data_IF_739063758466
#
_entry.id   IF_739063758466
#
_cell.length_a   1.000
_cell.length_b   1.000
_cell.length_c   1.000
_cell.angle_alpha   90.00
_cell.angle_beta   90.00
_cell.angle_gamma   90.00
#
_symmetry.space_group_name_H-M   'P 1'
#
loop_
_entity.id
_entity.type
_entity.pdbx_description
1 polymer ?
#
# COMPACT_ATOMS: atom_id res chain seq x y z
N UNK A 1 -4.24 -15.35 -16.07
CA UNK A 1 -4.35 -16.29 -17.17
C UNK A 1 -5.81 -16.14 -17.11
N UNK A 2 -6.27 -15.68 -18.74
CA UNK A 2 -8.30 -15.77 -18.56
C UNK A 2 -8.75 -17.17 -18.59
N UNK A 3 -7.85 -18.63 -18.65
CA UNK A 3 -7.67 -19.70 -18.64
C UNK A 3 -7.77 -20.19 -17.48
N UNK A 4 -9.14 -20.81 -16.25
CA UNK A 4 -9.10 -21.08 -15.51
C UNK A 4 -8.20 -22.80 -15.09
N UNK A 5 -7.34 -22.64 -14.15
CA UNK A 5 -6.51 -23.80 -13.78
C UNK A 5 -7.36 -25.34 -13.65
N UNK A 6 -8.17 -25.42 -13.49
CA UNK A 6 -9.45 -26.63 -13.32
C UNK A 6 -9.64 -27.22 -13.99
N UNK A 7 -9.62 -26.48 -15.53
CA UNK A 7 -9.99 -27.16 -16.59
C UNK A 7 -9.00 -27.75 -17.37
N UNK A 8 -9.65 -29.06 -17.99
CA UNK A 8 -8.56 -30.07 -18.88
C UNK A 8 -8.09 -29.34 -19.92
N UNK A 9 -7.19 -29.92 -21.00
CA UNK A 9 -7.09 -29.49 -22.06
C UNK A 9 -8.39 -29.59 -22.78
N UNK A 10 -9.15 -30.76 -22.85
CA UNK A 10 -10.49 -30.94 -23.70
C UNK A 10 -11.32 -30.01 -23.51
N UNK A 11 -11.44 -29.34 -22.34
CA UNK A 11 -12.00 -28.22 -21.53
C UNK A 11 -11.66 -26.77 -22.29
N UNK A 12 -10.63 -26.47 -22.29
CA UNK A 12 -9.66 -25.44 -22.57
C UNK A 12 -9.90 -24.99 -24.19
N UNK A 13 -10.31 -26.09 -24.85
CA UNK A 13 -11.17 -25.77 -26.14
C UNK A 13 -12.18 -24.95 -26.17
N UNK A 14 -12.83 -24.54 -24.81
CA UNK A 14 -13.90 -24.25 -25.27
C UNK A 14 -14.06 -22.91 -24.88
N UNK A 15 -12.76 -22.51 -24.44
CA UNK A 15 -12.57 -21.14 -24.00
C UNK A 15 -12.66 -20.47 -25.33
N UNK A 16 -12.95 -19.66 -25.86
CA UNK A 16 -13.16 -18.64 -26.94
C UNK A 16 -12.39 -17.57 -27.08
N UNK A 17 -12.34 -17.14 -25.71
CA UNK A 17 -11.67 -15.89 -26.06
C UNK A 17 -12.03 -15.25 -24.22
N UNK A 18 -11.65 -13.78 -24.27
CA UNK A 18 -11.57 -13.04 -23.23
C UNK A 18 -12.59 -11.58 -23.40
N UNK A 19 -12.93 -11.35 -22.26
CA UNK A 19 -13.99 -9.95 -21.97
C UNK A 19 -13.75 -9.49 -21.27
N UNK A 20 -13.92 -8.23 -21.23
CA UNK A 20 -13.82 -7.11 -19.93
C UNK A 20 -15.13 -6.32 -20.21
N UNK A 21 -15.71 -5.96 -19.34
CA UNK A 21 -16.87 -4.83 -19.43
C UNK A 21 -16.30 -3.29 -18.42
N UNK A 22 -16.78 -2.43 -19.28
CA UNK A 22 -16.53 -1.05 -18.43
C UNK A 22 -18.77 -0.84 -18.24
N UNK A 23 -18.48 -0.99 -16.93
CA UNK A 23 -19.82 -0.55 -16.18
C UNK A 23 -20.10 1.36 -16.52
N UNK A 24 -20.84 1.59 -16.77
CA UNK A 24 -21.12 3.04 -16.79
C UNK A 24 -21.44 3.87 -16.16
N UNK A 25 -21.99 3.02 -14.56
CA UNK A 25 -22.88 4.20 -13.60
C UNK A 25 -21.58 5.43 -13.35
N UNK A 26 -20.99 5.20 -13.36
CA UNK A 26 -19.91 6.32 -13.19
C UNK A 26 -18.95 6.85 -14.40
N UNK A 27 -19.86 6.15 -15.74
CA UNK A 27 -19.34 7.11 -16.91
C UNK A 27 -19.34 8.39 -17.71
N UNK A 28 -19.77 9.13 -17.65
CA UNK A 28 -20.70 10.43 -17.23
C UNK A 28 -20.57 10.65 -19.04
N UNK A 29 -19.50 10.19 -19.89
CA UNK A 29 -19.10 10.86 -20.95
C UNK A 29 -18.93 9.94 -22.11
N UNK A 30 -18.24 9.79 -23.39
CA UNK A 30 -17.60 9.17 -24.15
C UNK A 30 -15.94 9.44 -24.02
N UNK A 31 -15.57 10.82 -23.61
CA UNK A 31 -14.07 11.08 -23.19
C UNK A 31 -13.72 10.39 -22.10
N UNK A 32 -14.83 10.34 -21.09
CA UNK A 32 -14.12 9.43 -20.06
C UNK A 32 -14.45 8.01 -19.82
N UNK A 33 -15.08 7.58 -20.76
CA UNK A 33 -15.58 6.33 -21.35
C UNK A 33 -13.97 5.68 -21.74
N UNK A 34 -13.31 6.62 -22.82
CA UNK A 34 -12.11 6.20 -23.84
C UNK A 34 -11.15 6.38 -22.36
N UNK A 35 -11.29 7.19 -21.64
CA UNK A 35 -10.35 7.48 -20.32
C UNK A 35 -10.07 6.30 -19.46
N UNK A 36 -10.78 5.59 -19.30
CA UNK A 36 -11.55 4.32 -18.65
C UNK A 36 -10.37 3.11 -19.33
N UNK A 37 -11.10 3.07 -21.15
CA UNK A 37 -10.48 1.92 -21.66
C UNK A 37 -9.14 2.03 -22.25
N UNK A 38 -8.71 3.20 -22.30
CA UNK A 38 -7.49 3.68 -23.30
C UNK A 38 -6.23 3.70 -22.04
N UNK A 39 -5.19 3.15 -21.69
CA UNK A 39 -4.62 1.87 -22.43
C UNK A 39 -5.00 0.71 -22.25
N UNK A 40 -5.74 0.50 -21.28
CA UNK A 40 -6.03 -0.56 -20.56
C UNK A 40 -6.82 -2.45 -21.53
N UNK A 41 -7.55 -1.77 -22.69
CA UNK A 41 -8.02 -2.39 -23.49
C UNK A 41 -7.01 -3.41 -23.97
N UNK A 42 -5.22 -2.36 -23.99
CA UNK A 42 -4.46 -3.01 -24.29
C UNK A 42 -3.57 -4.52 -23.95
N UNK A 43 -3.84 -4.15 -22.22
CA UNK A 43 -3.76 -5.04 -22.04
C UNK A 43 -4.46 -6.81 -21.93
N UNK A 44 -5.51 -6.08 -22.22
CA UNK A 44 -6.75 -7.70 -22.24
C UNK A 44 -6.21 -8.09 -23.79
N UNK A 45 -6.06 -7.06 -24.75
CA UNK A 45 -5.58 -7.74 -26.33
C UNK A 45 -4.22 -8.78 -25.46
N UNK A 46 -3.34 -8.19 -25.31
CA UNK A 46 -2.30 -8.65 -25.03
C UNK A 46 -2.32 -10.28 -24.21
N UNK A 47 -3.10 -11.00 -23.21
CA UNK A 47 -3.50 -11.44 -22.56
C UNK A 47 -4.48 -12.42 -23.80
N UNK A 48 -5.43 -11.88 -24.56
CA UNK A 48 -5.89 -12.43 -25.38
C UNK A 48 -5.18 -13.15 -26.57
N UNK A 49 -3.64 -12.94 -26.85
CA UNK A 49 -2.82 -12.81 -27.95
C UNK A 49 -1.85 -13.93 -27.59
N UNK A 50 -0.88 -13.28 -26.92
CA UNK A 50 0.17 -13.33 -26.42
C UNK A 50 0.20 -14.55 -25.65
N UNK A 51 1.01 -15.95 -25.87
CA UNK A 51 1.01 -16.94 -24.64
C UNK A 51 1.37 -16.99 -23.72
N UNK A 52 0.91 -17.31 -21.99
CA UNK A 52 1.21 -16.62 -20.55
C UNK A 52 2.91 -16.71 -20.48
N UNK A 53 3.53 -17.71 -21.18
CA UNK A 53 5.20 -17.66 -21.53
C UNK A 53 5.86 -16.77 -21.74
N UNK A 54 5.31 -16.21 -23.21
CA UNK A 54 5.65 -14.95 -23.67
C UNK A 54 5.55 -13.79 -23.25
N UNK A 55 5.00 -13.36 -22.22
CA UNK A 55 4.23 -12.45 -21.55
C UNK A 55 5.28 -12.09 -21.12
N UNK A 56 5.87 -10.53 -20.95
CA UNK A 56 6.94 -9.74 -20.53
C UNK A 56 5.64 -8.27 -20.07
N UNK A 57 5.37 -7.75 -19.28
CA UNK A 57 5.13 -6.62 -19.05
C UNK A 57 5.87 -5.35 -18.66
N UNK A 58 7.24 -5.62 -19.03
CA UNK A 58 8.13 -4.70 -19.23
C UNK A 58 8.14 -3.98 -20.76
N UNK A 59 8.23 -5.30 -21.67
CA UNK A 59 8.31 -5.32 -22.76
C UNK A 59 6.66 -4.94 -23.53
N UNK A 60 5.64 -5.00 -22.66
CA UNK A 60 4.17 -4.61 -22.95
C UNK A 60 4.05 -3.25 -22.91
N UNK A 61 4.89 -2.63 -21.58
CA UNK A 61 4.46 -1.81 -21.74
C UNK A 61 5.40 -0.37 -22.76
N UNK A 62 6.36 -1.08 -22.88
CA UNK A 62 7.32 -0.45 -23.82
C UNK A 62 6.18 -0.39 -25.17
N UNK A 63 5.66 -0.95 -25.71
CA UNK A 63 4.83 -1.25 -26.75
C UNK A 63 3.48 -0.58 -26.56
N UNK A 64 2.91 -0.15 -25.34
CA UNK A 64 1.91 0.59 -25.12
C UNK A 64 2.23 2.08 -25.09
N UNK A 65 3.46 2.20 -24.58
CA UNK A 65 3.91 3.76 -24.80
C UNK A 65 4.44 4.44 -26.26
N UNK A 66 4.68 3.45 -26.87
CA UNK A 66 4.39 3.79 -28.30
C UNK A 66 2.93 3.64 -29.21
N UNK A 67 2.40 3.40 -28.99
CA UNK A 67 0.91 3.45 -28.98
C UNK A 67 0.23 4.61 -28.40
N UNK A 68 -0.15 4.74 -27.43
CA UNK A 68 -0.39 6.12 -26.63
C UNK A 68 -0.80 6.98 -27.38
N UNK A 69 0.81 7.70 -28.38
CA UNK A 69 0.90 9.13 -29.44
C UNK A 69 -0.34 8.98 -30.81
N UNK A 70 0.09 7.69 -30.95
CA UNK A 70 -1.04 7.49 -32.24
C UNK A 70 -2.08 7.39 -32.05
N UNK A 71 -2.69 6.84 -30.56
CA UNK A 71 -4.04 6.91 -29.95
C UNK A 71 -4.62 8.54 -29.77
N UNK A 72 -3.63 9.30 -29.26
CA UNK A 72 -4.61 10.28 -28.96
C UNK A 72 -4.01 11.37 -30.65
N UNK A 73 -3.31 11.27 -31.29
CA UNK A 73 -3.36 11.35 -32.55
C UNK A 73 -4.89 11.73 -33.61
N UNK A 74 -5.09 10.46 -33.00
CA UNK A 74 -6.81 9.94 -33.19
C UNK A 74 -7.74 11.01 -32.86
N UNK A 75 -7.50 11.39 -31.77
CA UNK A 75 -8.70 12.18 -30.84
C UNK A 75 -9.17 11.10 -29.63
N UNK A 76 -8.63 10.42 -29.52
CA UNK A 76 -9.10 9.06 -28.30
C UNK A 76 -8.17 10.25 -26.79
N UNK A 77 -9.01 10.11 -25.99
CA UNK A 77 -8.58 10.60 -24.43
C UNK A 77 -8.17 9.23 -23.69
N UNK A 78 -6.85 9.12 -23.88
CA UNK A 78 -5.53 8.24 -23.02
C UNK A 78 -5.36 8.79 -21.91
N UNK A 79 -5.99 7.74 -21.29
CA UNK A 79 -5.40 7.74 -19.49
C UNK A 79 -3.65 8.06 -19.60
N UNK A 80 -2.95 9.00 -19.02
CA UNK A 80 -1.80 8.90 -19.19
C UNK A 80 -0.98 8.14 -17.90
N UNK A 81 -0.11 7.55 -18.78
CA UNK A 81 1.01 6.37 -18.11
C UNK A 81 1.64 7.75 -17.01
N UNK A 82 1.63 7.44 -16.11
CA UNK A 82 1.94 8.44 -14.39
C UNK A 82 2.22 7.68 -13.87
N UNK A 83 2.00 6.69 -13.74
CA UNK A 83 2.36 6.06 -11.94
C UNK A 83 3.68 5.42 -11.62
N UNK A 84 4.40 5.35 -10.62
CA UNK A 84 5.65 5.17 -9.72
C UNK A 84 4.76 4.16 -8.90
N UNK A 85 5.63 3.22 -8.66
CA UNK A 85 5.36 1.78 -8.14
C UNK A 85 6.56 1.65 -6.76
N UNK A 86 6.44 1.81 -6.17
CA UNK A 86 6.92 2.16 -4.79
C UNK A 86 6.74 0.19 -3.86
N UNK A 87 7.96 -0.47 -4.48
CA UNK A 87 8.02 -1.90 -3.53
C UNK A 87 9.53 -2.05 -2.69
N UNK A 88 8.52 -2.58 -1.57
CA UNK A 88 9.42 -2.12 -0.20
C UNK A 88 9.83 -4.10 -0.16
N UNK A 89 10.69 -4.03 0.66
CA UNK A 89 11.58 -4.80 0.85
C UNK A 89 12.31 -5.05 2.26
N UNK A 90 12.08 -6.06 3.35
CA UNK A 90 12.52 -6.10 4.37
C UNK A 90 13.92 -7.23 4.69
N UNK A 91 14.90 -7.40 4.16
CA UNK A 91 16.09 -8.62 4.94
C UNK A 91 16.27 -7.99 6.83
N UNK A 92 15.25 -9.14 7.27
CA UNK A 92 15.81 -9.01 8.98
C UNK A 92 16.79 -9.86 9.34
N UNK A 93 17.56 -10.35 8.58
CA UNK A 93 18.73 -10.61 8.71
C UNK A 93 19.69 -9.79 8.58
N UNK A 94 19.89 -9.02 7.49
CA UNK A 94 20.78 -8.00 7.14
C UNK A 94 20.88 -6.44 7.87
N UNK A 95 18.79 -6.12 8.39
CA UNK A 95 18.74 -5.59 9.33
C UNK A 95 18.35 -4.17 8.50
N UNK A 96 18.05 -4.30 7.66
CA UNK A 96 17.55 -2.92 6.17
C UNK A 96 16.10 -3.46 5.14
N UNK A 97 15.72 -1.78 5.20
CA UNK A 97 14.91 -1.47 4.36
C UNK A 97 15.35 -0.89 3.07
N UNK A 98 14.71 -2.00 1.67
CA UNK A 98 15.11 -1.37 0.70
C UNK A 98 13.85 -1.12 -0.26
N UNK A 99 13.86 -0.23 -1.13
CA UNK A 99 13.06 0.15 -1.69
C UNK A 99 13.31 0.36 -3.46
N UNK A 100 12.88 -0.28 -4.19
CA UNK A 100 13.01 0.05 -5.59
C UNK A 100 11.79 0.42 -6.07
N UNK A 101 11.82 1.05 -7.18
CA UNK A 101 10.93 2.22 -7.80
C UNK A 101 10.95 1.57 -9.25
N UNK A 102 9.85 1.60 -9.66
CA UNK A 102 8.99 1.57 -11.14
C UNK A 102 8.10 2.28 -11.58
N UNK A 103 7.99 2.22 -13.28
CA UNK A 103 7.08 3.18 -13.31
C UNK A 103 6.42 2.80 -15.05
N UNK A 104 5.01 2.82 -15.15
CA UNK A 104 4.02 2.83 -15.80
C UNK A 104 5.11 3.55 -17.72
N UNK A 105 5.74 4.30 -17.52
CA UNK A 105 6.25 4.91 -18.31
C UNK A 105 7.74 4.85 -18.16
N UNK A 106 8.44 3.83 -19.19
CA UNK A 106 9.50 3.57 -19.00
C UNK A 106 10.98 4.26 -19.64
N UNK A 107 9.88 5.41 -20.42
CA UNK A 107 10.81 6.51 -21.15
C UNK A 107 11.47 7.67 -20.03
N UNK A 108 10.53 7.66 -19.51
CA UNK A 108 10.41 8.94 -18.27
C UNK A 108 12.01 8.25 -17.22
N UNK A 109 12.58 9.56 -16.73
CA UNK A 109 13.43 9.27 -15.40
C UNK A 109 12.79 9.78 -14.07
N UNK A 110 12.74 8.75 -13.52
CA UNK A 110 12.54 8.67 -12.11
C UNK A 110 13.28 9.50 -11.48
N UNK A 111 13.10 10.98 -10.78
CA UNK A 111 13.96 11.37 -9.92
C UNK A 111 13.28 11.32 -8.32
N UNK A 112 14.46 10.92 -7.29
CA UNK A 112 13.58 11.04 -6.39
C UNK A 112 15.09 11.91 -5.35
N UNK A 113 14.30 11.77 -4.03
CA UNK A 113 15.03 12.18 -2.75
C UNK A 113 14.98 11.50 -1.50
N UNK A 114 15.68 11.66 -0.63
CA UNK A 114 15.59 10.40 0.54
C UNK A 114 15.66 11.49 2.04
N UNK A 115 15.60 12.49 1.88
CA UNK A 115 16.02 14.10 2.85
C UNK A 115 14.34 14.99 3.01
N UNK A 116 13.23 14.01 2.18
CA UNK A 116 12.14 14.53 2.66
C UNK A 116 11.78 15.81 1.79
N UNK A 117 13.04 16.33 0.82
CA UNK A 117 12.60 17.60 -0.03
C UNK A 117 11.99 16.78 -0.93
N UNK A 118 11.21 17.77 -1.77
CA UNK A 118 10.84 17.60 -3.38
C UNK A 118 12.01 17.49 -4.44
N UNK A 119 11.63 16.08 -5.21
CA UNK A 119 12.60 16.01 -6.63
C UNK A 119 12.45 17.03 -7.34
N UNK A 120 13.45 17.52 -7.67
CA UNK A 120 13.63 18.38 -8.59
C UNK A 120 14.56 18.47 -9.63
N UNK A 121 14.58 18.34 -11.28
CA UNK A 121 15.59 18.07 -12.27
C UNK A 121 17.00 17.88 -11.67
N UNK A 122 17.36 18.29 -10.97
CA UNK A 122 18.79 18.21 -10.48
C UNK A 122 18.72 16.65 -9.17
N UNK A 123 17.51 16.43 -8.79
CA UNK A 123 18.08 15.58 -7.79
C UNK A 123 18.24 14.05 -8.59
N UNK A 124 19.01 12.97 -7.64
CA UNK A 124 19.15 11.65 -8.39
C UNK A 124 18.41 11.05 -9.68
N UNK A 125 18.81 10.58 -10.33
CA UNK A 125 18.24 9.67 -11.14
C UNK A 125 18.26 8.19 -10.49
N UNK A 126 16.97 7.34 -10.87
CA UNK A 126 16.92 6.21 -9.83
C UNK A 126 17.52 5.30 -11.31
N UNK A 127 17.67 4.20 -11.13
CA UNK A 127 18.63 3.43 -12.08
C UNK A 127 18.70 2.13 -11.77
N UNK A 128 17.53 1.52 -10.97
CA UNK A 128 17.15 0.49 -10.67
C UNK A 128 18.00 0.00 -9.78
N UNK A 129 18.81 0.30 -8.95
CA UNK A 129 19.62 -0.39 -7.95
C UNK A 129 18.49 0.12 -6.72
N UNK A 130 18.10 -0.68 -5.84
CA UNK A 130 17.59 -0.61 -4.38
C UNK A 130 17.67 0.64 -3.53
N UNK A 131 17.37 1.58 -3.65
CA UNK A 131 17.26 2.61 -2.03
C UNK A 131 17.38 2.09 -1.29
N UNK A 132 18.11 1.59 -0.18
CA UNK A 132 18.32 1.03 0.88
C UNK A 132 18.52 1.63 2.45
N UNK A 133 17.86 1.51 3.91
CA UNK A 133 18.38 2.08 4.76
C UNK A 133 18.56 0.58 5.96
N UNK A 134 19.20 1.54 7.25
CA UNK A 134 19.31 0.18 8.34
C UNK A 134 17.77 0.46 9.48
N UNK A 135 17.65 2.08 8.99
CA UNK A 135 16.58 3.00 9.74
C UNK A 135 15.20 3.11 8.93
N UNK A 136 15.10 4.08 9.33
CA UNK A 136 13.80 4.59 8.25
C UNK A 136 14.27 5.29 6.88
N UNK A 137 13.85 5.10 5.95
CA UNK A 137 13.54 5.53 4.69
C UNK A 137 12.43 6.53 4.60
N UNK A 138 13.01 7.37 3.86
CA UNK A 138 11.79 8.22 2.96
C UNK A 138 12.22 8.70 1.87
N UNK A 139 11.37 8.02 0.54
CA UNK A 139 11.45 8.24 -0.38
C UNK A 139 10.45 9.42 -0.95
N UNK A 140 10.66 10.33 -1.83
CA UNK A 140 10.12 10.78 -2.90
C UNK A 140 10.53 10.60 -4.01
N UNK A 141 9.17 10.90 -5.04
CA UNK A 141 9.56 10.77 -6.30
C UNK A 141 8.81 11.32 -7.21
N UNK A 142 9.26 11.78 -8.39
CA UNK A 142 8.34 12.35 -9.56
C UNK A 142 8.93 11.91 -11.08
N UNK A 143 8.13 11.90 -12.12
CA UNK A 143 8.60 11.20 -13.60
C UNK A 143 9.01 12.88 -14.60
N UNK A 144 10.56 12.62 -14.86
CA UNK A 144 10.61 13.85 -15.70
C UNK A 144 11.13 13.30 -17.29
N UNK A 145 10.57 14.19 -18.09
CA UNK A 145 11.21 14.04 -19.60
C UNK A 145 12.13 15.48 -19.70
N UNK A 146 13.72 14.20 -19.72
CA UNK A 146 14.66 15.04 -19.63
C UNK A 146 14.85 16.00 -18.50
N UNK A 147 15.08 17.48 -18.50
CA UNK A 147 14.92 18.38 -16.67
C UNK A 147 13.33 19.04 -16.97
N UNK A 148 12.52 18.64 -17.80
CA UNK A 148 11.27 19.01 -17.58
C UNK A 148 10.48 17.59 -16.44
N UNK A 149 9.71 18.32 -15.90
CA UNK A 149 8.99 17.51 -14.72
C UNK A 149 7.73 17.15 -15.45
N UNK A 150 6.85 15.95 -15.50
CA UNK A 150 5.78 15.48 -15.68
C UNK A 150 4.72 15.80 -15.19
N UNK A 151 4.02 17.08 -14.83
CA UNK A 151 3.13 17.77 -13.68
C UNK A 151 2.24 16.78 -13.49
N UNK A 152 1.53 16.03 -14.61
CA UNK A 152 0.16 15.06 -14.40
C UNK A 152 0.33 13.62 -13.83
N UNK A 153 1.71 13.54 -13.24
CA UNK A 153 2.49 12.78 -12.84
C UNK A 153 2.68 12.91 -11.41
N UNK A 154 1.88 12.52 -10.55
CA UNK A 154 1.58 12.67 -9.41
C UNK A 154 3.10 12.37 -8.17
N UNK A 155 3.61 12.96 -7.54
CA UNK A 155 4.52 12.87 -6.87
C UNK A 155 4.05 11.99 -5.86
N UNK A 156 4.89 10.47 -5.60
CA UNK A 156 4.91 9.51 -4.54
C UNK A 156 5.85 10.23 -3.53
N UNK A 157 4.89 9.28 -2.03
CA UNK A 157 5.63 10.14 -0.85
C UNK A 157 5.77 8.89 -0.33
N UNK A 158 6.53 7.91 -0.18
CA UNK A 158 6.72 6.48 0.62
C UNK A 158 8.14 6.40 1.98
N UNK A 159 7.17 5.90 2.98
CA UNK A 159 8.11 6.13 3.93
C UNK A 159 7.99 4.23 4.67
N UNK A 160 9.24 3.93 5.02
CA UNK A 160 9.56 2.76 5.34
C UNK A 160 10.07 2.85 6.92
N UNK A 161 9.94 2.14 7.92
CA UNK A 161 10.53 2.36 9.31
C UNK A 161 11.33 0.36 9.68
N UNK A 162 12.59 0.36 9.79
CA UNK A 162 12.76 -0.79 11.00
C UNK A 162 12.48 -0.81 11.86
N UNK A 163 12.16 -1.48 12.92
CA UNK A 163 11.43 -1.71 14.24
C UNK A 163 11.43 -2.84 14.94
N UNK A 164 11.46 -3.30 15.92
CA UNK A 164 12.08 -4.50 16.93
C UNK A 164 10.58 -5.68 16.50
N UNK A 165 9.39 -5.19 16.04
CA UNK A 165 8.21 -6.15 15.85
C UNK A 165 8.36 -6.67 14.14
N UNK A 166 9.51 -6.12 13.17
CA UNK A 166 9.85 -6.67 12.11
C UNK A 166 10.14 -7.70 11.96
N UNK A 167 9.68 -9.01 10.93
CA UNK A 167 9.66 -10.59 10.86
C UNK A 167 9.44 -11.14 12.04
N UNK A 168 8.44 -10.06 13.05
CA UNK A 168 7.67 -11.15 14.12
C UNK A 168 6.81 -12.03 13.80
N UNK A 169 6.42 -12.57 15.18
CA UNK A 169 4.81 -13.34 14.88
C UNK A 169 4.06 -12.22 15.33
N UNK A 170 2.83 -12.13 14.41
CA UNK A 170 1.56 -11.25 15.09
C UNK A 170 0.46 -12.61 15.10
N UNK A 171 -0.13 -12.43 16.29
CA UNK A 171 -1.58 -13.37 16.33
C UNK A 171 -2.72 -11.85 16.37
N UNK A 172 -4.10 -12.15 15.59
CA UNK A 172 -5.10 -11.43 15.21
C UNK A 172 -6.37 -12.26 16.30
N UNK A 173 -6.38 -11.60 17.65
CA UNK A 173 -7.28 -12.09 18.60
C UNK A 173 -8.67 -11.97 18.14
N UNK A 174 -9.29 -12.83 18.11
CA UNK A 174 -10.70 -12.72 17.79
C UNK A 174 -11.36 -11.46 16.68
N UNK A 175 -10.34 -10.95 16.09
CA UNK A 175 -10.31 -10.11 14.70
C UNK A 175 -9.44 -10.95 13.75
N UNK A 176 -10.18 -10.10 12.44
CA UNK A 176 -9.62 -10.24 10.81
C UNK A 176 -9.96 -8.79 10.57
N UNK A 177 -8.47 -8.73 9.42
CA UNK A 177 -9.28 -8.08 8.55
C UNK A 177 -10.07 -8.23 7.01
N UNK A 178 -10.50 -7.01 6.76
CA UNK A 178 -11.56 -7.00 5.56
C UNK A 178 -10.68 -7.08 4.52
N UNK A 179 -11.23 -8.70 3.48
CA UNK A 179 -10.61 -8.96 2.61
C UNK A 179 -10.38 -8.25 1.03
N UNK A 180 -11.40 -7.26 1.14
CA UNK A 180 -10.70 -6.04 0.19
C UNK A 180 -9.20 -4.83 0.75
N UNK A 181 -9.21 -5.09 1.80
CA UNK A 181 -8.17 -4.20 2.43
C UNK A 181 -7.31 -4.83 3.56
N UNK A 182 -6.39 -6.03 3.04
CA UNK A 182 -5.42 -6.95 3.21
C UNK A 182 -4.69 -6.13 3.66
N UNK A 183 -3.78 -5.22 3.13
CA UNK A 183 -2.64 -4.08 2.92
C UNK A 183 -0.98 -5.37 3.11
N UNK A 184 -1.59 -6.24 2.49
CA UNK A 184 -0.44 -7.10 2.28
C UNK A 184 -0.82 -8.55 2.88
N UNK A 185 -1.41 -8.81 3.80
CA UNK A 185 -2.12 -9.57 4.62
C UNK A 185 -1.47 -9.81 6.29
N UNK A 186 -0.74 -11.11 6.53
CA UNK A 186 -1.21 -11.08 8.40
C UNK A 186 -0.15 -10.52 8.94
N UNK A 187 1.19 -10.14 8.12
CA UNK A 187 2.04 -9.16 8.45
C UNK A 187 1.97 -7.48 7.90
N UNK A 188 0.90 -7.38 7.74
CA UNK A 188 0.81 -5.95 7.40
C UNK A 188 0.96 -5.11 8.52
N UNK A 189 0.32 -5.23 9.61
CA UNK A 189 0.23 -4.11 10.98
C UNK A 189 2.47 -4.24 11.12
N UNK A 190 3.38 -4.71 10.99
CA UNK A 190 4.05 -5.02 11.11
C UNK A 190 5.86 -5.44 10.47
N UNK A 191 5.16 -4.84 9.35
CA UNK A 191 6.07 -5.15 7.65
C UNK A 191 7.28 -3.76 7.72
N UNK A 192 7.11 -3.17 8.30
CA UNK A 192 7.70 -1.55 8.26
C UNK A 192 7.35 -0.71 7.47
N UNK A 193 6.22 -0.67 6.36
CA UNK A 193 5.50 -0.45 5.47
C UNK A 193 4.58 0.92 5.64
N UNK A 194 4.70 2.26 5.55
CA UNK A 194 3.44 3.20 6.21
C UNK A 194 2.69 3.62 5.08
N UNK A 195 1.40 3.37 5.14
CA UNK A 195 0.56 4.15 4.47
C UNK A 195 0.66 5.59 4.22
N UNK A 196 0.37 5.65 2.70
CA UNK A 196 0.30 7.18 2.38
C UNK A 196 -0.87 7.79 2.28
N UNK A 197 -1.19 9.27 2.21
CA UNK A 197 -2.84 9.61 2.35
C UNK A 197 -3.76 9.25 1.32
N UNK A 198 -3.84 8.19 1.33
CA UNK A 198 -4.73 7.66 0.78
C UNK A 198 -4.72 6.00 1.10
N UNK A 199 -5.72 5.21 1.25
CA UNK A 199 -6.46 3.96 1.83
C UNK A 199 -6.27 3.25 0.55
N UNK A 200 -6.54 3.81 -0.68
CA UNK A 200 -6.21 2.83 -2.32
C UNK A 200 -4.46 2.69 -2.43
N UNK A 201 -3.88 2.57 -1.83
CA UNK A 201 -2.29 2.44 -1.95
C UNK A 201 -2.24 1.07 -1.40
N UNK A 202 -3.25 0.56 -1.29
CA UNK A 202 -3.06 -1.54 -0.53
C UNK A 202 -2.23 -1.14 0.69
N UNK A 203 -1.80 0.08 1.49
CA UNK A 203 -1.09 -0.05 2.74
C UNK A 203 -1.79 -0.29 3.74
N UNK A 204 -2.80 -0.03 3.90
CA UNK A 204 -4.06 0.45 5.51
C UNK A 204 -4.41 -1.13 5.26
N UNK A 205 -4.59 -1.70 6.22
CA UNK A 205 -5.24 -2.68 6.96
C UNK A 205 -6.42 -2.37 7.24
N UNK A 206 -7.70 -2.91 7.24
CA UNK A 206 -9.22 -2.48 7.49
C UNK A 206 -9.61 -3.92 8.40
N UNK A 207 -10.17 -3.08 9.07
CA UNK A 207 -10.74 -3.57 10.03
C UNK A 207 -12.12 -3.28 10.19
N UNK A 208 -13.65 -4.62 10.45
CA UNK A 208 -15.36 -3.76 10.39
C UNK A 208 -15.44 -4.17 11.91
N UNK A 209 -14.64 -4.92 12.90
CA UNK A 209 -14.08 -4.99 14.28
C UNK A 209 -13.22 -4.42 14.99
N UNK A 210 -13.33 -4.18 16.34
CA UNK A 210 -12.22 -4.12 17.32
C UNK A 210 -11.08 -4.46 16.60
N UNK A 211 -10.16 -3.89 16.30
CA UNK A 211 -8.46 -4.51 16.47
C UNK A 211 -8.12 -4.98 17.47
N UNK A 212 -7.85 -6.13 17.45
CA UNK A 212 -7.03 -6.57 18.92
C UNK A 212 -5.83 -7.49 18.03
N UNK A 213 -4.53 -7.41 18.70
CA UNK A 213 -3.41 -7.80 18.07
C UNK A 213 -2.03 -8.08 18.86
N UNK A 214 -1.51 -9.65 18.62
CA UNK A 214 -0.48 -9.62 19.72
C UNK A 214 0.91 -9.83 18.92
N UNK A 215 1.52 -9.10 19.25
CA UNK A 215 2.86 -9.00 18.62
C UNK A 215 3.92 -10.10 19.86
N UNK A 216 4.81 -11.32 19.21
CA UNK A 216 5.40 -12.12 19.39
C UNK A 216 6.81 -11.63 19.26
N UNK A 217 7.69 -10.83 20.19
CA UNK A 217 8.97 -10.30 19.54
C UNK A 217 10.06 -11.41 19.94
N UNK A 218 9.49 -12.50 20.58
CA UNK A 218 10.66 -13.61 20.66
C UNK A 218 11.00 -13.90 21.67
N UNK A 219 12.33 -12.59 22.36
CA UNK A 219 12.28 -12.97 23.96
C UNK A 219 11.46 -11.29 24.72
N UNK A 220 12.23 -11.24 25.91
CA UNK A 220 11.54 -10.23 27.06
C UNK A 220 12.55 -9.01 26.15
N UNK A 221 12.32 -7.98 25.67
CA UNK A 221 13.04 -7.00 25.17
C UNK A 221 12.54 -5.53 25.44
N UNK A 222 13.42 -4.39 25.60
CA UNK A 222 13.25 -3.14 26.52
C UNK A 222 12.27 -2.57 25.34
N UNK A 223 11.23 -2.13 25.66
CA UNK A 223 10.61 -1.01 24.72
C UNK A 223 10.65 0.38 25.49
N UNK A 224 10.83 1.19 24.33
CA UNK A 224 11.08 2.99 24.33
C UNK A 224 10.27 3.44 24.13
N UNK A 225 9.50 3.04 23.02
CA UNK A 225 8.18 3.98 22.55
C UNK A 225 7.40 2.14 21.60
N UNK A 226 5.95 2.55 21.60
CA UNK A 226 4.76 2.17 20.55
C UNK A 226 4.14 3.13 19.83
N UNK A 227 4.32 3.07 18.36
CA UNK A 227 3.22 3.92 17.44
C UNK A 227 1.93 2.81 17.00
N UNK A 228 0.82 3.95 16.63
CA UNK A 228 -0.04 2.74 15.75
C UNK A 228 -0.61 3.97 15.53
N UNK A 229 -0.57 3.98 14.10
CA UNK A 229 -1.36 5.21 12.91
C UNK A 229 -2.51 4.90 12.39
N UNK A 230 -3.13 5.37 11.98
CA UNK A 230 -4.84 5.50 12.07
C UNK A 230 -5.26 6.63 10.78
N UNK A 231 -6.41 5.77 9.91
CA UNK A 231 -6.48 6.81 9.19
C UNK A 231 -8.21 7.32 9.26
N UNK A 232 -8.52 8.52 9.44
CA UNK A 232 -10.45 8.39 8.64
C UNK A 232 -10.78 9.46 7.79
N UNK A 233 -12.12 8.62 7.14
CA UNK A 233 -11.87 9.38 5.59
C UNK A 233 -13.45 8.80 5.84
N UNK A 234 -14.54 9.63 6.05
CA UNK A 234 -16.08 9.28 6.66
C UNK A 234 -16.58 9.43 5.55
N UNK A 235 -16.44 9.99 4.13
CA UNK A 235 -17.02 9.40 2.97
C UNK A 235 -16.53 7.73 2.77
N UNK A 236 -15.68 7.27 3.03
CA UNK A 236 -15.60 6.14 2.62
C UNK A 236 -15.82 5.49 3.61
N UNK A 237 -16.15 5.68 4.73
CA UNK A 237 -16.90 4.91 5.98
C UNK A 237 -15.68 4.18 6.80
N UNK A 238 -14.57 5.14 6.44
CA UNK A 238 -13.41 4.93 7.23
C UNK A 238 -13.67 5.79 8.94
N UNK A 239 -13.38 5.70 9.95
CA UNK A 239 -13.11 6.12 11.19
C UNK A 239 -12.30 6.06 12.01
N UNK A 240 -11.41 6.96 12.96
CA UNK A 240 -10.68 6.46 13.72
C UNK A 240 -11.29 5.62 15.18
N UNK A 241 -10.55 4.83 15.49
CA UNK A 241 -10.68 4.04 16.80
C UNK A 241 -10.86 4.92 17.98
N UNK A 242 -12.27 4.49 19.26
CA UNK A 242 -12.54 5.36 20.37
C UNK A 242 -11.29 5.33 21.03
N UNK A 243 -10.40 4.68 21.05
CA UNK A 243 -8.73 4.65 21.85
C UNK A 243 -8.45 3.44 20.90
N UNK A 244 -6.86 3.64 21.55
CA UNK A 244 -5.92 2.42 21.44
C UNK A 244 -5.00 2.05 22.69
N UNK A 245 -5.13 0.69 23.07
CA UNK A 245 -4.71 0.45 24.36
C UNK A 245 -3.18 -0.36 24.13
N UNK A 246 -2.46 -0.75 24.89
CA UNK A 246 -0.94 -1.32 24.88
C UNK A 246 -1.45 -1.81 26.45
N UNK A 247 -1.01 -3.33 26.07
CA UNK A 247 -0.95 -4.29 26.95
C UNK A 247 0.27 -4.97 26.92
N UNK A 248 1.17 -5.66 27.94
CA UNK A 248 2.05 -6.21 27.62
C UNK A 248 2.47 -7.46 28.90
N UNK A 249 2.47 -8.66 28.38
CA UNK A 249 2.81 -9.86 28.97
C UNK A 249 4.61 -10.37 28.45
N UNK A 250 4.88 -11.21 29.40
CA UNK A 250 5.86 -12.37 29.03
C UNK A 250 5.93 -13.55 28.80
N UNK A 251 4.47 -13.98 29.14
CA UNK A 251 4.14 -15.60 28.88
C UNK A 251 3.40 -15.68 27.80
N UNK A 252 2.81 -14.04 27.34
CA UNK A 252 1.54 -14.10 26.17
C UNK A 252 0.15 -14.73 26.84
N UNK A 253 0.04 -14.83 27.97
CA UNK A 253 -1.21 -15.10 28.92
C UNK A 253 -1.62 -14.44 29.77
N UNK A 254 -1.26 -13.99 30.57
CA UNK A 254 -1.02 -12.72 31.62
C UNK A 254 -0.39 -11.17 31.24
N UNK A 255 -1.81 -10.80 30.64
CA UNK A 255 -1.40 -9.14 29.89
C UNK A 255 -1.68 -8.19 31.27
N UNK A 256 -1.04 -7.39 31.03
CA UNK A 256 -1.04 -6.32 32.01
C UNK A 256 -1.48 -5.28 30.70
N UNK A 257 -2.29 -3.90 30.79
CA UNK A 257 -2.52 -2.65 30.25
C UNK A 257 -1.53 -1.49 31.14
N UNK A 258 -0.56 -0.94 30.64
CA UNK A 258 0.37 -0.30 30.17
C UNK A 258 -0.04 1.47 30.06
N UNK A 259 -0.35 1.30 28.86
CA UNK A 259 -1.25 2.76 28.43
C UNK A 259 -2.35 2.93 27.56
N UNK A 260 -2.82 3.68 27.40
CA UNK A 260 -4.25 4.07 26.68
C UNK A 260 -3.90 5.33 26.18
N UNK A 261 -4.73 5.61 24.92
CA UNK A 261 -4.99 7.41 24.48
C UNK A 261 -6.05 7.00 23.74
N UNK A 262 -7.32 7.82 23.98
CA UNK A 262 -8.45 8.35 23.16
C UNK A 262 -8.54 9.02 21.62
N UNK A 263 -8.56 8.78 20.77
CA UNK A 263 -8.93 9.36 19.77
C UNK A 263 -8.75 10.93 20.05
N UNK A 264 -8.30 12.39 19.30
CA UNK A 264 -8.07 13.21 19.82
C UNK A 264 -9.12 14.02 18.42
N UNK A 265 -8.85 13.15 17.15
CA UNK A 265 -9.81 13.40 15.69
C UNK A 265 -11.32 13.52 16.15
N UNK A 266 -11.90 14.74 15.65
CA UNK A 266 -12.82 14.89 15.52
C UNK A 266 -13.75 14.00 14.90
N UNK A 267 -14.95 13.33 14.92
CA UNK A 267 -15.65 13.06 14.01
C UNK A 267 -16.33 13.29 13.10
N UNK A 268 -16.53 14.73 13.06
CA UNK A 268 -16.83 15.98 12.29
C UNK A 268 -16.05 16.45 10.78
N UNK A 269 -14.61 15.67 10.75
CA UNK A 269 -13.82 15.87 9.96
C UNK A 269 -14.11 15.03 8.66
N UNK A 270 -14.69 15.50 7.52
CA UNK A 270 -15.13 14.64 6.54
C UNK A 270 -14.15 14.36 5.23
N UNK A 271 -12.88 15.50 4.90
CA UNK A 271 -11.52 15.71 4.24
C UNK A 271 -10.67 14.06 5.46
N UNK A 272 -9.61 13.68 4.64
CA UNK A 272 -8.93 12.37 4.99
C UNK A 272 -8.12 13.10 6.47
N UNK A 273 -7.81 12.17 7.06
CA UNK A 273 -7.51 12.75 8.27
C UNK A 273 -6.64 11.31 9.03
N UNK A 274 -5.18 11.75 9.47
CA UNK A 274 -4.68 10.78 9.85
C UNK A 274 -4.09 10.83 11.60
N UNK A 275 -4.00 10.10 12.65
CA UNK A 275 -3.60 10.23 13.47
C UNK A 275 -2.76 9.07 14.26
N UNK A 276 -1.67 9.49 14.76
CA UNK A 276 -0.55 8.81 15.62
C UNK A 276 -0.87 8.67 16.36
N UNK A 277 -1.22 7.16 17.17
CA UNK A 277 -0.99 6.97 18.77
C UNK A 277 0.29 6.44 18.90
N UNK A 278 0.58 7.52 19.88
CA UNK A 278 1.96 7.40 20.68
C UNK A 278 2.45 7.25 22.18
N UNK A 279 3.17 6.35 22.78
CA UNK A 279 3.21 5.62 23.82
C UNK A 279 4.28 5.13 24.11
N UNK A 280 4.93 6.22 24.59
CA UNK A 280 6.59 6.37 25.27
C UNK A 280 6.63 5.78 26.65
N UNK A 281 7.46 5.18 26.90
CA UNK A 281 7.48 3.76 28.05
C UNK A 281 8.86 3.67 28.26
N UNK A 282 9.23 2.98 29.61
CA UNK A 282 10.31 2.59 29.65
C UNK A 282 9.70 0.79 30.49
N UNK A 283 9.72 -0.31 29.63
CA UNK A 283 9.58 -1.32 30.20
C UNK A 283 9.96 -2.04 29.27
N UNK A 284 10.21 -4.02 29.54
CA UNK A 284 10.48 -4.72 29.19
C UNK A 284 9.35 -5.80 29.19
N UNK A 285 9.42 -6.41 28.03
CA UNK A 285 8.19 -7.79 27.60
C UNK A 285 8.47 -8.49 26.44
N UNK A 286 8.46 -9.86 26.35
CA UNK A 286 8.15 -10.41 25.38
C UNK A 286 7.08 -10.42 23.99
N UNK A 287 5.81 -9.90 24.83
CA UNK A 287 4.53 -10.27 24.07
C UNK A 287 3.86 -8.49 24.31
N UNK A 288 3.55 -7.42 22.98
CA UNK A 288 3.07 -6.56 22.90
C UNK A 288 1.35 -6.80 22.27
N UNK A 289 0.48 -6.52 23.00
CA UNK A 289 -1.00 -6.63 22.59
C UNK A 289 -1.18 -5.11 22.13
N UNK A 290 -1.89 -5.03 21.06
CA UNK A 290 -2.43 -3.70 21.07
C UNK A 290 -3.69 -3.79 20.55
N UNK A 291 -4.95 -3.44 21.51
CA UNK A 291 -6.17 -3.01 21.04
C UNK A 291 -6.75 -1.76 20.41
N UNK A 292 -7.27 -1.37 19.51
CA UNK A 292 -8.17 -0.50 19.19
C UNK A 292 -9.46 -0.66 18.79
N UNK A 293 -10.49 0.06 20.03
CA UNK A 293 -11.55 0.24 19.93
C UNK A 293 -13.03 0.64 18.96
N UNK A 294 -13.42 -0.54 18.20
CA UNK A 294 -14.57 -0.14 17.43
C UNK A 294 -16.01 0.38 17.83
N UNK A 295 -16.30 1.51 18.18
CA UNK A 295 -17.51 1.69 18.79
C UNK A 295 -18.72 1.93 17.81
N UNK A 296 -18.40 1.04 16.53
CA UNK A 296 -18.98 1.31 15.15
C UNK A 296 -20.14 0.49 15.30
N UNK A 297 -21.34 0.84 14.76
CA UNK A 297 -22.24 -0.65 14.10
C UNK A 297 -21.49 -1.08 13.13
N UNK A 298 -22.16 -2.16 12.62
CA UNK A 298 -21.64 -3.13 11.48
C UNK A 298 -21.33 -2.48 9.96
N UNK A 299 -20.05 -2.65 9.08
CA UNK A 299 -20.06 -1.53 7.90
C UNK A 299 -19.12 -0.51 8.09
N UNK A 300 -18.42 -0.23 9.61
CA UNK A 300 -17.44 1.07 9.60
C UNK A 300 -16.56 0.56 9.94
N UNK A 301 -15.67 0.67 9.06
CA UNK A 301 -14.38 0.88 9.38
C UNK A 301 -13.06 0.93 9.87
N UNK A 302 -12.21 0.68 10.71
CA UNK A 302 -10.56 1.59 11.04
C UNK A 302 -10.20 0.79 10.71
N UNK A 303 -9.27 1.44 9.99
CA UNK A 303 -7.90 1.43 9.43
C UNK A 303 -6.98 1.78 9.99
N UNK A 304 -5.52 0.52 9.97
CA UNK A 304 -4.40 0.69 10.52
C UNK A 304 -2.87 0.45 9.44
N UNK A 305 -2.00 1.40 9.54
CA UNK A 305 -0.79 1.16 8.61
C UNK A 305 -0.24 0.69 9.11
N UNK A 306 -0.02 0.76 10.34
CA UNK A 306 1.77 0.02 11.04
C UNK A 306 1.54 0.12 12.25
N UNK A 307 2.29 -1.04 13.46
CA UNK A 307 2.40 -0.56 14.60
C UNK A 307 4.15 -1.22 14.75
N UNK A 308 4.96 0.37 15.35
CA UNK A 308 6.11 0.51 15.47
C UNK A 308 6.11 0.43 16.67
N UNK A 309 7.13 -0.46 17.52
CA UNK A 309 7.83 -0.74 18.41
C UNK A 309 9.16 -0.29 18.48
N UNK A 310 9.70 0.34 19.08
CA UNK A 310 11.22 0.59 19.46
C UNK A 310 11.70 0.47 21.01
#
# INVERSE_FOLDING_TARGET
NPVPKELTPAETKHVLGVQANLWTEYVLDEPHAEYMLFPRILALSEVAWTPQQDRDYKNFLTRVNYHVPALKKRGINVYPLRRIAAINEVDTVKHLVSVSLDSERPTADIRYTTDGTEPTARSPRYTGTPLTSRDSLIVKARLFEGDKMIEAAPMISFRTDYHKAIGKKITYNDCTWNERYTAGGSRALIDGVRGTPTYLDGRWQGFTSPMDVTIDLGAVTELSHIFAKFMQERVQWVYMPGDVEILLSDNGVNFRSVARQKTLTSEDIYKPVFETFSFPMKERARYVRVKASNNRSAGHFIFCDEIIVH
#
